data_IF_788431847383
#
_entry.id   IF_788431847383
#
_cell.length_a   1.000
_cell.length_b   1.000
_cell.length_c   1.000
_cell.angle_alpha   90.00
_cell.angle_beta   90.00
_cell.angle_gamma   90.00
#
_symmetry.space_group_name_H-M   'P 1'
#
loop_
_entity.id
_entity.type
_entity.pdbx_description
1 polymer ?
#
# COMPACT_ATOMS: atom_id res chain seq x y z
N UNK A 1 13.75 15.41 6.46
CA UNK A 1 14.69 14.45 5.21
C UNK A 1 14.13 12.56 5.50
N UNK A 2 13.60 12.55 4.36
CA UNK A 2 13.02 10.86 4.46
C UNK A 2 13.87 10.11 4.67
N UNK A 3 13.49 9.24 6.04
CA UNK A 3 14.39 8.53 6.73
C UNK A 3 14.15 6.79 5.61
N UNK A 4 15.60 6.33 5.67
CA UNK A 4 15.69 5.51 4.39
C UNK A 4 15.91 4.24 5.60
N UNK A 5 15.14 3.12 5.37
CA UNK A 5 15.57 1.60 6.21
C UNK A 5 16.55 1.00 5.07
N UNK A 6 16.59 0.96 4.09
CA UNK A 6 17.10 0.48 2.91
C UNK A 6 17.85 1.92 1.50
N UNK A 7 19.04 1.63 1.26
CA UNK A 7 19.37 2.34 0.08
C UNK A 7 20.67 1.53 -0.64
N UNK A 8 20.36 1.54 -1.97
CA UNK A 8 21.66 0.70 -3.11
C UNK A 8 22.84 1.90 -2.71
N UNK A 9 24.23 1.48 -2.79
CA UNK A 9 25.21 2.06 -2.81
C UNK A 9 25.52 2.83 -3.86
N UNK A 10 24.76 2.87 -5.14
CA UNK A 10 24.44 3.45 -5.96
C UNK A 10 23.54 4.72 -5.89
N UNK A 11 22.73 4.55 -4.67
CA UNK A 11 21.92 5.57 -4.56
C UNK A 11 20.91 5.98 -5.08
N UNK A 12 20.79 4.58 -6.22
CA UNK A 12 19.38 4.87 -7.18
C UNK A 12 18.21 3.90 -6.99
N UNK A 13 18.19 3.84 -5.88
CA UNK A 13 16.96 2.80 -5.17
C UNK A 13 16.90 2.94 -3.41
N UNK A 14 15.77 2.99 -2.93
CA UNK A 14 16.13 3.57 -1.97
C UNK A 14 14.43 2.69 -1.38
N UNK A 15 14.62 2.15 -0.02
CA UNK A 15 12.71 1.65 0.75
C UNK A 15 13.04 2.78 2.10
N UNK A 16 11.58 2.95 2.47
CA UNK A 16 11.38 3.67 3.47
C UNK A 16 10.26 2.75 4.31
N UNK A 17 10.69 2.76 5.69
CA UNK A 17 9.61 1.98 6.27
C UNK A 17 9.26 2.89 7.41
N UNK A 18 7.65 3.31 7.00
CA UNK A 18 6.56 4.37 7.54
C UNK A 18 5.60 4.40 6.81
N UNK A 19 4.55 5.18 7.74
CA UNK A 19 3.31 5.57 6.91
C UNK A 19 3.49 6.43 5.56
N UNK A 20 2.97 5.55 5.09
CA UNK A 20 2.90 6.38 3.24
C UNK A 20 2.07 7.80 3.02
N UNK A 21 1.13 8.06 4.11
CA UNK A 21 0.53 9.09 3.87
C UNK A 21 1.26 10.60 4.12
N UNK A 22 1.94 9.92 5.55
CA UNK A 22 2.94 10.82 5.88
C UNK A 22 4.32 11.23 4.97
N UNK A 23 4.74 10.55 4.43
CA UNK A 23 5.66 10.48 3.38
C UNK A 23 5.42 11.28 2.62
N UNK A 24 4.53 10.61 2.26
CA UNK A 24 3.86 11.60 0.61
C UNK A 24 3.88 12.63 0.44
N UNK A 25 3.15 13.15 1.71
CA UNK A 25 2.75 14.42 2.27
C UNK A 25 3.93 15.38 2.35
N UNK A 26 5.43 14.94 3.07
CA UNK A 26 7.17 15.08 3.48
C UNK A 26 6.92 15.40 1.63
N UNK A 27 7.32 14.75 0.55
CA UNK A 27 7.34 14.44 -0.53
C UNK A 27 7.01 15.52 -1.38
N UNK A 28 5.67 15.53 -1.56
CA UNK A 28 4.81 16.71 -1.69
C UNK A 28 5.34 17.88 -0.87
N UNK A 29 4.75 18.40 -0.47
CA UNK A 29 6.27 19.77 0.45
C UNK A 29 7.57 20.25 -0.27
N UNK A 30 8.28 19.51 -0.36
CA UNK A 30 9.61 19.30 -0.71
C UNK A 30 9.46 19.85 -2.71
N UNK A 31 8.55 19.90 -2.77
CA UNK A 31 8.43 19.89 -4.30
C UNK A 31 8.89 18.82 -5.20
N UNK A 32 9.11 18.03 -4.55
CA UNK A 32 10.04 17.12 -5.87
C UNK A 32 8.42 16.32 -6.45
N UNK A 33 8.42 15.91 -7.90
CA UNK A 33 7.50 15.62 -8.93
C UNK A 33 7.87 13.57 -9.35
N UNK A 34 7.58 13.09 -9.36
CA UNK A 34 7.47 11.80 -9.57
C UNK A 34 6.78 11.52 -11.25
N UNK A 35 7.31 10.88 -12.03
CA UNK A 35 6.74 10.92 -13.22
C UNK A 35 5.80 9.62 -13.31
N UNK A 36 5.73 8.44 -12.48
CA UNK A 36 4.93 7.52 -12.09
C UNK A 36 5.06 7.12 -10.78
N UNK A 37 3.47 7.02 -10.17
CA UNK A 37 3.35 6.55 -9.60
C UNK A 37 2.62 5.15 -9.16
N UNK A 38 2.80 4.36 -8.47
CA UNK A 38 2.25 2.92 -8.63
C UNK A 38 1.99 2.47 -6.87
N UNK A 39 0.94 1.87 -6.45
CA UNK A 39 0.28 1.55 -5.42
C UNK A 39 -0.69 0.44 -5.82
N UNK A 40 -1.00 -1.28 -4.74
CA UNK A 40 -1.93 -2.04 -4.97
C UNK A 40 -2.62 -2.11 -3.12
N UNK A 41 -3.19 -0.84 -2.60
CA UNK A 41 -4.14 -0.83 -1.66
C UNK A 41 -4.84 -1.76 -1.18
N UNK A 42 -5.07 -1.77 -0.31
CA UNK A 42 -6.02 -2.88 1.08
C UNK A 42 -7.82 -2.45 0.05
N UNK A 43 -8.05 -3.47 -0.47
CA UNK A 43 -9.65 -3.41 -1.01
C UNK A 43 -10.79 -3.96 0.08
N UNK A 44 -9.98 -4.40 1.49
CA UNK A 44 -10.65 -4.81 2.82
C UNK A 44 -12.00 -6.04 1.80
N UNK A 45 -11.33 -7.15 1.39
CA UNK A 45 -11.92 -8.23 0.77
C UNK A 45 -11.50 -9.57 1.67
N UNK A 46 -10.46 -9.25 2.32
CA UNK A 46 -10.09 -10.94 3.27
C UNK A 46 -11.38 -11.08 3.99
N UNK A 47 -12.14 -11.19 3.67
CA UNK A 47 -13.39 -11.88 4.65
C UNK A 47 -14.29 -12.73 4.37
N UNK A 48 -12.87 -14.12 3.80
CA UNK A 48 -13.64 -15.64 3.86
C UNK A 48 -14.81 -15.24 2.41
N UNK A 49 -14.68 -14.72 1.58
CA UNK A 49 -15.04 -14.53 0.06
C UNK A 49 -14.09 -15.93 -0.42
N UNK A 50 -14.77 -16.20 -1.90
CA UNK A 50 -14.47 -16.77 -3.17
C UNK A 50 -14.13 -16.43 -4.58
N UNK A 51 -12.99 -16.44 -4.97
CA UNK A 51 -13.20 -16.39 -6.31
C UNK A 51 -12.78 -17.25 -7.53
N UNK A 52 -12.21 -17.16 -8.97
CA UNK A 52 -12.22 -18.29 -9.38
C UNK A 52 -10.74 -17.92 -10.25
N UNK A 53 -9.66 -18.19 -10.24
CA UNK A 53 -8.16 -18.24 -10.82
C UNK A 53 -7.70 -19.47 -11.81
N UNK A 54 -7.53 -19.69 -12.88
CA UNK A 54 -7.18 -20.22 -13.62
C UNK A 54 -8.25 -21.34 -13.93
N UNK A 55 -9.87 -21.29 -13.74
CA UNK A 55 -10.51 -22.21 -13.41
C UNK A 55 -11.05 -23.19 -11.90
N UNK A 56 -9.77 -22.78 -11.14
CA UNK A 56 -10.17 -23.09 -9.73
C UNK A 56 -10.60 -22.30 -8.85
N UNK A 57 -11.53 -22.68 -7.80
CA UNK A 57 -12.25 -21.92 -6.68
C UNK A 57 -10.63 -21.55 -6.18
N UNK A 58 -10.62 -20.39 -5.14
CA UNK A 58 -9.64 -19.91 -4.14
C UNK A 58 -10.07 -18.85 -3.27
N UNK A 59 -9.44 -18.91 -2.11
CA UNK A 59 -9.81 -18.10 -1.49
C UNK A 59 -9.44 -16.43 -2.12
N UNK A 60 -10.33 -15.78 -1.22
CA UNK A 60 -9.57 -14.06 -1.38
C UNK A 60 -8.72 -13.51 -0.54
N UNK A 61 -8.66 -14.18 0.47
CA UNK A 61 -7.75 -13.70 1.68
C UNK A 61 -6.52 -13.45 1.64
N UNK A 62 -6.06 -12.00 1.27
CA UNK A 62 -4.67 -11.94 1.24
C UNK A 62 -3.84 -11.86 2.53
N UNK A 63 -4.57 -11.29 3.47
CA UNK A 63 -4.29 -11.58 5.15
C UNK A 63 -4.85 -10.50 6.04
N UNK A 64 -4.54 -10.31 7.22
CA UNK A 64 -5.48 -9.45 8.19
C UNK A 64 -5.13 -8.29 8.04
N UNK A 65 -4.02 -7.68 6.92
CA UNK A 65 -4.12 -6.20 6.71
C UNK A 65 -5.23 -6.02 5.54
N UNK A 66 -5.62 -6.74 4.98
CA UNK A 66 -6.63 -6.57 4.15
C UNK A 66 -8.38 -7.27 4.44
N UNK A 67 -8.60 -7.15 5.74
CA UNK A 67 -9.38 -7.50 6.66
C UNK A 67 -10.43 -5.87 6.47
N UNK A 68 -12.17 -5.75 5.83
CA UNK A 68 -12.39 -5.41 6.82
C UNK A 68 -12.42 -5.03 7.50
N UNK A 69 -12.76 -3.67 8.53
CA UNK A 69 -13.20 -3.09 9.83
C UNK A 69 -14.78 -3.09 9.89
N UNK A 70 -15.34 -2.72 8.94
CA UNK A 70 -16.61 -2.05 8.85
C UNK A 70 -16.51 -0.68 8.06
N UNK A 71 -17.75 -0.05 7.21
CA UNK A 71 -17.52 0.74 6.46
C UNK A 71 -16.84 1.90 6.75
N UNK A 72 -17.20 2.56 7.81
CA UNK A 72 -16.84 3.52 8.77
C UNK A 72 -15.31 3.87 8.61
N UNK A 73 -14.36 2.70 9.15
CA UNK A 73 -12.61 2.05 8.77
C UNK A 73 -12.70 2.72 8.43
N UNK A 74 -13.15 1.46 7.16
CA UNK A 74 -12.34 1.24 5.88
C UNK A 74 -12.51 2.58 5.05
N UNK A 75 -13.05 3.80 5.24
CA UNK A 75 -13.48 4.65 4.46
C UNK A 75 -12.85 6.00 4.98
N UNK A 76 -12.16 5.79 6.05
CA UNK A 76 -11.65 6.66 7.10
C UNK A 76 -10.80 7.54 6.14
N UNK A 77 -10.09 6.86 4.93
CA UNK A 77 -8.81 7.63 4.41
C UNK A 77 -9.23 8.31 2.86
N UNK A 78 -10.47 7.73 2.36
CA UNK A 78 -11.22 8.49 1.47
C UNK A 78 -11.82 10.22 1.64
#
# INVERSE_FOLDING_TARGET
MIETYFKNDARTFGLSNADCVEVMAQIAKSGFKFDMVFADPPYFLSSGGISVQSGKQVCVDKGEWDKSQGSEKDLQFT
#
